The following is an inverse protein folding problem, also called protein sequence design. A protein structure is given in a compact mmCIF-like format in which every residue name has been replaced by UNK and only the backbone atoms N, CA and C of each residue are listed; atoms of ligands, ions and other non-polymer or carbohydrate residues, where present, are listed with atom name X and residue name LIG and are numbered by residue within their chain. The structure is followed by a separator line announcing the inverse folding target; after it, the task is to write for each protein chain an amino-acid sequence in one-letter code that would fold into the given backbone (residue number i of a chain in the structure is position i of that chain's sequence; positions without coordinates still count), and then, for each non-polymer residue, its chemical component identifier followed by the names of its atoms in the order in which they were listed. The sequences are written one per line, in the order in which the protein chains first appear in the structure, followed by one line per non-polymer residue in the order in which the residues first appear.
data_IF_303478646962
#
_entry.id   IF_303478646962
#
_cell.length_a   1.000
_cell.length_b   1.000
_cell.length_c   1.000
_cell.angle_alpha   90.00
_cell.angle_beta   90.00
_cell.angle_gamma   90.00
#
_symmetry.space_group_name_H-M   'P 1'
#
loop_
_entity.id
_entity.type
_entity.pdbx_description
1 polymer ?
#
# COMPACT_ATOMS: atom_id res chain seq x y z
N UNK A 1 20.96 5.60 0.10
CA UNK A 1 20.72 5.68 -1.01
C UNK A 1 19.44 5.89 -1.36
N UNK A 2 19.39 6.43 -2.64
CA UNK A 2 18.10 7.64 -3.03
C UNK A 2 17.21 6.63 -3.69
N UNK A 3 16.14 6.60 -4.16
CA UNK A 3 15.71 6.28 -5.30
C UNK A 3 15.48 6.78 -6.77
N UNK A 4 16.20 6.26 -7.52
CA UNK A 4 16.41 7.23 -9.03
C UNK A 4 15.17 7.04 -9.92
N UNK A 5 15.03 8.19 -10.06
CA UNK A 5 13.77 8.22 -11.43
C UNK A 5 14.81 8.20 -12.61
N UNK A 6 14.60 7.08 -13.94
CA UNK A 6 14.69 7.35 -15.28
C UNK A 6 14.07 7.93 -15.89
N UNK A 7 13.53 8.51 -16.74
CA UNK A 7 12.80 9.14 -17.41
C UNK A 7 13.41 8.75 -19.21
N UNK A 8 14.34 8.29 -19.38
CA UNK A 8 14.43 7.67 -20.64
C UNK A 8 13.77 7.35 -21.68
N UNK A 9 13.00 6.58 -21.14
CA UNK A 9 11.78 5.77 -22.04
C UNK A 9 10.34 6.68 -21.88
N UNK A 10 10.44 7.85 -21.74
CA UNK A 10 9.16 8.70 -21.81
C UNK A 10 9.96 9.92 -23.08
N UNK A 11 11.16 10.18 -23.12
CA UNK A 11 11.75 11.20 -24.34
C UNK A 11 11.02 10.79 -25.46
N UNK A 12 10.25 10.30 -26.13
CA UNK A 12 9.55 10.27 -27.36
C UNK A 12 7.89 10.47 -27.20
N UNK A 13 7.41 10.87 -25.91
CA UNK A 13 6.36 11.40 -25.94
C UNK A 13 5.89 12.74 -25.16
N UNK A 14 7.04 12.80 -24.20
CA UNK A 14 7.48 14.16 -23.42
C UNK A 14 8.41 14.76 -23.92
N UNK A 15 8.35 15.97 -24.02
CA UNK A 15 9.16 17.01 -24.55
C UNK A 15 10.25 17.52 -23.35
N UNK A 16 10.89 18.45 -23.50
CA UNK A 16 11.16 19.63 -22.71
C UNK A 16 10.41 20.54 -22.55
N UNK A 17 9.43 20.83 -23.85
CA UNK A 17 8.62 22.05 -23.66
C UNK A 17 7.65 22.05 -22.49
N UNK A 18 6.90 20.45 -22.65
CA UNK A 18 6.21 19.95 -21.57
C UNK A 18 6.34 19.95 -20.41
N UNK A 19 7.40 19.71 -19.96
CA UNK A 19 7.95 19.87 -18.46
C UNK A 19 8.49 21.32 -18.05
N UNK A 20 9.00 22.10 -19.29
CA UNK A 20 8.57 23.56 -19.03
C UNK A 20 7.85 24.31 -18.58
N UNK A 21 6.51 23.55 -19.30
CA UNK A 21 4.75 24.66 -19.43
C UNK A 21 4.74 23.71 -17.73
N UNK A 22 4.94 22.56 -17.30
CA UNK A 22 4.21 21.63 -16.07
C UNK A 22 4.63 22.54 -15.04
N UNK A 23 5.77 23.04 -14.67
CA UNK A 23 6.62 23.37 -13.67
C UNK A 23 6.40 24.31 -13.21
N UNK A 24 5.84 25.20 -13.27
CA UNK A 24 5.03 26.25 -12.69
C UNK A 24 3.49 25.96 -11.54
N UNK A 25 2.99 25.37 -12.29
CA UNK A 25 2.60 24.05 -11.68
C UNK A 25 2.39 23.13 -10.36
N UNK A 26 3.77 22.65 -10.64
CA UNK A 26 4.06 21.55 -10.07
C UNK A 26 4.83 22.76 -8.33
N UNK A 27 5.76 23.49 -8.61
CA UNK A 27 6.30 24.47 -8.31
C UNK A 27 4.54 25.14 -7.31
N UNK A 28 3.65 25.92 -7.71
CA UNK A 28 2.15 25.95 -6.82
C UNK A 28 1.95 24.34 -6.20
N UNK A 29 1.64 23.63 -6.57
CA UNK A 29 1.63 22.64 -5.55
C UNK A 29 2.40 22.24 -4.58
N UNK A 30 3.49 21.89 -4.78
CA UNK A 30 4.75 22.05 -3.85
C UNK A 30 4.62 23.12 -2.89
N UNK A 31 4.26 24.36 -3.13
CA UNK A 31 3.85 25.18 -2.46
C UNK A 31 2.46 24.95 -0.89
N UNK A 32 1.61 24.96 -2.24
CA UNK A 32 0.20 24.08 -1.53
C UNK A 32 0.25 23.50 -0.28
N UNK A 33 0.95 22.51 -0.51
CA UNK A 33 1.59 21.40 0.53
C UNK A 33 2.46 21.67 2.00
N UNK A 34 3.72 22.29 1.39
CA UNK A 34 4.79 23.28 2.51
C UNK A 34 3.71 24.00 2.95
N UNK A 35 3.26 25.08 2.57
CA UNK A 35 2.39 25.83 3.35
C UNK A 35 0.87 25.34 4.47
N UNK A 36 0.92 23.98 3.83
CA UNK A 36 -0.75 23.76 4.24
C UNK A 36 -1.75 24.14 4.31
N UNK A 37 -1.85 24.64 2.74
CA UNK A 37 -2.64 25.93 2.07
C UNK A 37 -4.18 25.54 1.29
N UNK A 38 -3.63 24.06 1.00
CA UNK A 38 -4.55 23.58 -0.27
C UNK A 38 -5.87 22.72 0.81
N UNK A 39 -7.18 21.65 -0.43
CA UNK A 39 -7.59 21.27 0.04
C UNK A 39 -7.60 20.16 0.80
N UNK A 40 -7.90 19.64 1.56
CA UNK A 40 -8.12 18.77 2.72
C UNK A 40 -6.43 18.95 3.69
N UNK A 41 -6.37 19.84 4.24
CA UNK A 41 -5.03 20.38 4.65
C UNK A 41 -5.37 19.38 6.19
N UNK A 42 -6.24 19.69 6.54
CA UNK A 42 -6.67 18.61 7.76
C UNK A 42 -6.18 17.24 7.87
N UNK A 43 -5.49 16.80 6.69
CA UNK A 43 -4.76 15.36 6.67
C UNK A 43 -3.70 15.39 6.47
N UNK A 44 -2.29 16.84 6.81
CA UNK A 44 -1.33 16.44 6.51
C UNK A 44 -0.02 16.27 7.43
N UNK A 45 -0.43 15.64 8.42
CA UNK A 45 0.10 15.06 9.30
C UNK A 45 1.41 13.84 9.14
N UNK A 46 1.08 13.39 7.69
CA UNK A 46 1.86 12.65 7.28
C UNK A 46 3.42 12.67 6.57
N UNK A 47 3.06 14.27 6.29
CA UNK A 47 3.90 14.93 5.68
C UNK A 47 5.17 15.00 6.61
N UNK A 48 4.98 15.57 8.26
CA UNK A 48 6.00 15.61 9.19
C UNK A 48 6.45 14.27 9.88
N UNK A 49 5.46 13.43 9.67
CA UNK A 49 5.09 12.45 10.31
C UNK A 49 6.71 11.35 10.44
N UNK A 50 7.58 11.21 9.25
CA UNK A 50 9.04 10.34 9.89
C UNK A 50 10.10 11.28 10.88
N UNK A 51 9.96 12.48 11.05
CA UNK A 51 10.66 12.94 11.48
C UNK A 51 9.95 13.52 13.45
N UNK A 52 8.68 13.81 13.51
CA UNK A 52 7.38 14.10 14.64
C UNK A 52 6.93 13.36 15.20
N UNK A 53 7.43 11.35 14.60
CA UNK A 53 6.18 10.60 15.54
C UNK A 53 6.47 10.95 16.40
N UNK A 54 5.24 10.01 17.34
CA UNK A 54 5.26 9.89 19.07
C UNK A 54 6.35 8.92 19.09
N UNK A 55 7.00 8.87 19.94
CA UNK A 55 8.69 8.18 20.37
C UNK A 55 7.99 7.22 21.65
N UNK A 56 7.01 7.46 22.40
CA UNK A 56 6.95 6.98 23.56
C UNK A 56 5.46 6.01 23.02
N UNK A 57 4.82 6.17 22.31
CA UNK A 57 3.81 5.05 21.32
C UNK A 57 4.69 3.79 20.60
N UNK A 58 5.59 4.50 19.60
CA UNK A 58 7.00 4.26 18.97
C UNK A 58 7.50 2.91 19.84
N UNK A 59 7.96 3.50 20.91
CA UNK A 59 8.62 2.23 21.76
C UNK A 59 7.59 1.00 22.35
N UNK A 60 6.78 1.78 22.82
CA UNK A 60 5.17 0.95 22.98
C UNK A 60 5.04 -0.23 21.67
N UNK A 61 4.93 -0.02 21.13
CA UNK A 61 4.66 -1.15 19.54
C UNK A 61 5.74 -1.85 19.50
N UNK A 62 7.04 -1.12 19.90
CA UNK A 62 8.23 -2.15 19.55
C UNK A 62 7.49 -3.49 20.84
N UNK A 63 7.42 -2.52 22.20
CA UNK A 63 6.88 -3.92 23.22
C UNK A 63 6.26 -5.06 23.21
N UNK A 64 4.89 -3.96 22.42
CA UNK A 64 3.80 -5.03 22.36
C UNK A 64 4.24 -6.41 20.73
N UNK A 65 4.63 -5.85 20.09
CA UNK A 65 5.68 -6.41 18.74
C UNK A 65 6.25 -7.44 19.84
N UNK A 66 6.83 -7.52 20.66
CA UNK A 66 7.83 -8.53 21.42
C UNK A 66 6.93 -9.54 22.32
N UNK A 67 5.75 -8.75 22.72
CA UNK A 67 5.16 -9.66 23.67
C UNK A 67 4.47 -10.66 22.58
N UNK A 68 4.36 -10.06 21.32
CA UNK A 68 3.18 -11.07 20.29
C UNK A 68 4.06 -11.66 20.23
N UNK A 69 5.25 -11.59 19.83
CA UNK A 69 6.10 -12.82 19.33
C UNK A 69 6.35 -13.85 20.32
N UNK A 70 6.35 -13.49 21.82
CA UNK A 70 6.72 -14.68 22.34
C UNK A 70 5.74 -15.45 23.11
N UNK A 71 4.35 -14.90 22.81
CA UNK A 71 2.88 -15.69 23.63
C UNK A 71 1.81 -16.15 21.88
N UNK A 72 2.55 -16.11 21.06
CA UNK A 72 1.68 -15.91 19.83
C UNK A 72 2.18 -16.84 18.42
N UNK A 73 1.82 -18.03 18.03
CA UNK A 73 2.17 -18.19 16.84
C UNK A 73 1.65 -17.43 15.66
N UNK A 74 0.44 -16.97 15.36
CA UNK A 74 -0.44 -16.17 15.22
C UNK A 74 -0.64 -14.74 15.40
N UNK A 75 -0.71 -13.82 14.71
CA UNK A 75 -1.29 -12.25 14.66
C UNK A 75 -2.25 -12.61 13.89
N UNK A 76 -3.76 -12.55 14.34
CA UNK A 76 -4.24 -11.79 13.32
C UNK A 76 -4.71 -10.80 13.35
N UNK A 77 -4.76 -9.81 11.80
CA UNK A 77 -4.80 -8.19 11.59
C UNK A 77 -6.29 -7.87 11.23
N UNK A 78 -7.07 -7.70 11.74
CA UNK A 78 -7.92 -7.14 11.29
C UNK A 78 -8.65 -5.44 10.83
N UNK A 79 -8.97 -5.08 9.33
CA UNK A 79 -8.59 -3.42 8.69
C UNK A 79 -8.93 -3.78 7.38
N UNK A 80 -9.47 -2.67 6.96
CA UNK A 80 -9.71 -3.00 5.87
C UNK A 80 -9.27 -1.48 4.70
N UNK A 81 -8.79 -1.57 3.43
CA UNK A 81 -8.27 -0.65 2.82
C UNK A 81 -7.00 0.07 3.42
N UNK A 82 -6.63 1.10 4.35
CA UNK A 82 -5.60 1.84 4.59
C UNK A 82 -5.31 0.75 6.02
N UNK A 83 -6.00 0.36 6.37
CA UNK A 83 -5.53 -0.36 7.87
C UNK A 83 -4.71 -1.83 7.78
N UNK A 84 -4.91 -2.36 6.35
CA UNK A 84 -3.93 -3.67 6.25
C UNK A 84 -3.19 -3.28 4.96
N UNK A 85 -3.63 -3.00 3.92
CA UNK A 85 -2.60 -2.59 2.55
C UNK A 85 -1.42 -2.37 3.43
N UNK A 86 -1.28 -1.23 3.66
CA UNK A 86 0.36 -1.13 3.74
C UNK A 86 0.89 -1.86 4.41
N UNK A 87 0.60 -2.47 5.70
CA UNK A 87 1.30 -3.23 6.24
C UNK A 87 1.59 -4.70 5.91
N UNK A 88 0.48 -4.95 5.18
CA UNK A 88 0.43 -6.48 4.60
C UNK A 88 1.58 -5.86 3.17
N UNK A 89 1.72 -4.87 2.80
CA UNK A 89 2.87 -4.71 1.66
C UNK A 89 4.23 -4.69 2.08
N UNK A 90 4.60 -3.81 3.47
CA UNK A 90 5.58 -4.10 4.16
C UNK A 90 6.14 -5.37 4.32
N UNK A 91 5.04 -6.03 5.33
CA UNK A 91 5.94 -7.32 5.59
C UNK A 91 6.32 -8.04 4.14
N UNK A 92 5.35 -8.28 2.95
CA UNK A 92 5.94 -9.14 1.93
C UNK A 92 7.31 -8.63 1.17
N UNK A 93 6.97 -6.98 0.83
CA UNK A 93 8.64 -6.15 0.59
C UNK A 93 9.70 -6.80 1.32
N UNK A 94 9.61 -6.39 2.64
CA UNK A 94 10.40 -6.35 3.18
C UNK A 94 11.59 -8.05 3.82
N UNK A 95 10.12 -8.94 3.83
CA UNK A 95 10.48 -10.04 4.26
C UNK A 95 10.06 -11.55 2.71
N UNK A 96 8.64 -11.94 2.38
CA UNK A 96 8.81 -12.39 1.44
C UNK A 96 6.76 -12.62 0.91
N UNK A 97 5.95 -12.62 -0.22
CA UNK A 97 5.03 -12.77 -0.41
C UNK A 97 4.77 -14.21 0.24
N UNK A 98 5.47 -15.48 0.52
CA UNK A 98 5.72 -16.32 1.11
C UNK A 98 5.79 -16.63 2.39
N UNK A 99 5.70 -15.31 3.42
CA UNK A 99 5.98 -15.09 4.85
C UNK A 99 5.51 -16.17 5.57
N UNK A 100 4.27 -16.56 5.90
CA UNK A 100 3.80 -17.02 6.98
C UNK A 100 4.17 -18.44 6.46
N UNK A 101 4.52 -19.18 5.43
CA UNK A 101 5.43 -20.76 5.14
C UNK A 101 6.94 -20.23 5.91
N UNK A 102 7.34 -19.25 5.65
CA UNK A 102 9.30 -19.33 5.07
C UNK A 102 9.33 -18.56 6.52
N UNK A 103 8.38 -17.75 7.78
CA UNK A 103 8.99 -17.69 9.15
C UNK A 103 9.16 -18.75 9.77
N UNK A 104 10.02 -18.06 10.94
CA UNK A 104 10.74 -19.21 12.03
C UNK A 104 10.21 -18.67 13.09
N UNK A 105 11.30 -18.07 13.35
CA UNK A 105 11.09 -16.75 14.84
C UNK A 105 9.64 -15.91 14.98
N UNK A 106 9.28 -15.90 14.13
CA UNK A 106 8.03 -14.30 14.27
C UNK A 106 6.77 -15.75 13.63
N UNK A 107 5.44 -14.90 14.57
CA UNK A 107 4.09 -15.48 14.39
C UNK A 107 4.22 -15.36 12.94
N UNK A 108 3.27 -16.19 12.38
CA UNK A 108 2.48 -16.11 11.17
C UNK A 108 1.86 -15.02 11.82
N UNK A 109 1.48 -13.94 10.19
CA UNK A 109 0.47 -13.07 9.89
C UNK A 109 -0.55 -12.94 9.23
N UNK A 110 -2.04 -13.32 9.36
CA UNK A 110 -3.09 -12.87 8.25
C UNK A 110 -3.84 -11.76 8.66
N UNK A 111 -4.25 -11.45 7.88
CA UNK A 111 -5.23 -9.93 7.61
C UNK A 111 -7.00 -10.51 7.41
N UNK A 112 -7.72 -10.32 8.12
CA UNK A 112 -9.15 -10.04 8.24
C UNK A 112 -10.03 -9.68 7.93
N UNK A 113 -11.38 -8.84 7.76
CA UNK A 113 -11.87 -7.59 8.05
C UNK A 113 -11.85 -6.95 6.73
N UNK A 114 -11.00 -6.99 5.70
CA UNK A 114 -11.14 -6.62 4.53
C UNK A 114 -12.33 -7.29 3.16
N UNK A 115 -12.86 -8.37 3.53
CA UNK A 115 -14.22 -9.13 2.68
C UNK A 115 -14.58 -9.44 3.91
N UNK A 116 -16.07 -9.70 3.14
CA UNK A 116 -17.55 -10.05 3.97
C UNK A 116 -17.59 -11.67 3.07
N UNK A 117 -16.55 -12.18 3.04
CA UNK A 117 -16.38 -13.53 2.64
C UNK A 117 -16.74 -14.75 3.59
N UNK A 118 -17.26 -15.26 3.63
CA UNK A 118 -18.39 -16.24 5.14
C UNK A 118 -16.70 -16.98 4.69
N UNK A 119 -16.12 -18.02 3.71
CA UNK A 119 -15.41 -18.89 3.24
C UNK A 119 -14.14 -18.24 3.55
N UNK A 120 -13.23 -17.32 2.81
CA UNK A 120 -12.45 -16.85 3.69
C UNK A 120 -11.89 -16.55 5.31
N UNK A 121 -13.22 -16.17 5.72
CA UNK A 121 -13.35 -15.78 7.38
C UNK A 121 -13.06 -17.18 8.21
N UNK A 122 -13.61 -17.93 7.40
CA UNK A 122 -13.39 -19.35 8.02
C UNK A 122 -12.47 -20.09 8.01
N UNK A 123 -12.06 -20.31 7.12
CA UNK A 123 -10.45 -20.81 6.74
C UNK A 123 -9.90 -19.98 7.57
N UNK A 124 -9.47 -18.63 8.05
CA UNK A 124 -8.90 -18.26 9.17
C UNK A 124 -9.18 -18.36 10.69
N UNK A 125 -10.40 -18.68 11.25
CA UNK A 125 -10.72 -18.93 11.98
C UNK A 125 -10.39 -20.19 12.48
N UNK A 126 -10.43 -21.22 11.61
CA UNK A 126 -9.94 -22.85 11.54
C UNK A 126 -8.29 -23.16 11.54
N UNK A 127 -7.80 -22.30 11.09
CA UNK A 127 -6.07 -21.90 11.52
C UNK A 127 -5.99 -21.44 12.85
N UNK A 128 -7.06 -20.66 13.39
CA UNK A 128 -6.64 -20.62 15.05
C UNK A 128 -7.27 -21.18 15.91
N UNK A 129 -7.63 -22.31 15.79
CA UNK A 129 -8.49 -23.65 16.62
C UNK A 129 -7.45 -24.32 17.81
N UNK A 130 -6.10 -24.60 17.00
CA UNK A 130 -5.22 -25.33 17.19
C UNK A 130 -3.75 -24.34 17.63
N UNK A 131 -3.80 -22.76 17.54
CA UNK A 131 -2.57 -22.44 17.56
C UNK A 131 -3.12 -20.74 19.17
N UNK A 132 -1.91 -20.74 19.45
CA UNK A 132 -1.53 -19.34 19.97
C UNK A 132 -1.81 -18.03 19.20
N UNK A 133 -3.04 -17.53 19.29
CA UNK A 133 -3.07 -16.17 18.94
C UNK A 133 -2.86 -14.72 19.37
N UNK A 134 -2.81 -13.81 19.16
CA UNK A 134 -3.30 -12.20 19.37
C UNK A 134 -4.22 -11.56 17.98
N UNK A 135 -4.70 -10.68 18.28
CA UNK A 135 -5.37 -9.78 17.93
C UNK A 135 -5.01 -8.66 17.49
N UNK A 136 -4.78 -7.80 16.42
CA UNK A 136 -4.81 -6.55 16.44
C UNK A 136 -5.68 -5.79 15.25
N UNK A 137 -6.53 -5.18 15.48
CA UNK A 137 -7.69 -4.58 15.30
C UNK A 137 -7.53 -3.33 15.03
N UNK A 138 -7.83 -2.56 14.07
CA UNK A 138 -7.56 -1.42 13.35
C UNK A 138 -8.98 -1.04 12.79
N UNK A 139 -9.11 0.20 13.68
CA UNK A 139 -10.58 0.92 12.79
C UNK A 139 -10.55 2.34 13.63
N UNK A 140 -10.53 3.47 13.03
CA UNK A 140 -10.48 4.43 13.91
C UNK A 140 -12.28 4.68 14.36
N UNK A 141 -13.28 4.74 13.25
CA UNK A 141 -14.78 4.69 14.24
C UNK A 141 -14.89 3.39 14.70
N UNK A 142 -14.23 2.03 14.66
CA UNK A 142 -14.67 0.71 15.19
C UNK A 142 -15.99 0.35 14.21
N UNK A 143 -16.68 1.10 13.69
CA UNK A 143 -18.28 1.04 13.03
C UNK A 143 -18.12 0.93 11.72
N UNK A 144 -16.70 0.32 10.64
CA UNK A 144 -16.96 -0.08 9.66
C UNK A 144 -17.03 -1.67 9.55
N UNK A 145 -18.10 -2.13 9.07
CA UNK A 145 -18.77 -3.34 8.74
C UNK A 145 -17.95 -4.34 8.56
N UNK A 146 -17.17 -4.33 7.91
CA UNK A 146 -16.37 -5.85 7.35
C UNK A 146 -15.14 -5.74 8.92
N UNK A 147 -14.33 -4.85 9.69
CA UNK A 147 -13.62 -5.50 10.33
C UNK A 147 -13.97 -5.52 11.66
N UNK A 148 -15.38 -4.99 11.84
CA UNK A 148 -15.96 -4.89 12.77
C UNK A 148 -16.90 -6.11 13.07
N UNK A 149 -17.26 -6.83 12.02
CA UNK A 149 -18.18 -8.06 11.94
C UNK A 149 -16.82 -9.40 12.33
N UNK A 150 -16.04 -9.44 11.60
CA UNK A 150 -14.49 -9.83 11.86
C UNK A 150 -14.29 -9.86 13.57
N UNK A 151 -13.97 -8.85 14.29
CA UNK A 151 -13.19 -8.56 15.09
C UNK A 151 -14.83 -9.21 16.38
N UNK A 152 -15.67 -9.04 15.97
CA UNK A 152 -16.81 -10.07 17.19
C UNK A 152 -16.53 -11.45 16.74
N UNK A 153 -16.18 -11.89 15.32
CA UNK A 153 -15.77 -13.33 15.31
C UNK A 153 -14.20 -13.53 16.39
N UNK A 154 -13.35 -12.81 16.56
CA UNK A 154 -12.16 -13.47 16.11
C UNK A 154 -12.52 -13.31 17.71
N UNK A 155 -13.05 -12.02 18.63
CA UNK A 155 -12.82 -11.63 20.13
C UNK A 155 -13.81 -12.88 20.76
N UNK A 156 -14.85 -13.81 20.22
CA UNK A 156 -15.51 -14.16 20.87
C UNK A 156 -14.63 -15.91 20.75
N UNK A 157 -13.94 -15.91 19.55
CA UNK A 157 -13.37 -17.23 19.60
C UNK A 157 -11.90 -17.23 20.68
N UNK A 158 -11.64 -15.84 20.37
CA UNK A 158 -10.16 -15.49 21.53
C UNK A 158 -10.67 -15.98 23.31
N UNK A 159 -11.72 -15.08 23.33
CA UNK A 159 -12.32 -15.24 24.67
C UNK A 159 -12.96 -16.92 25.27
N UNK A 160 -13.75 -17.36 24.34
CA UNK A 160 -13.73 -19.25 24.65
C UNK A 160 -12.25 -19.60 24.81
N UNK A 161 -11.32 -19.35 24.24
CA UNK A 161 -10.31 -19.74 24.15
C UNK A 161 -9.17 -20.05 25.51
N UNK A 162 -9.17 -18.37 25.65
CA UNK A 162 -8.71 -17.99 27.16
C UNK A 162 -8.89 -17.37 28.26
N UNK A 163 -10.61 -17.22 28.59
CA UNK A 163 -11.73 -16.11 29.13
C UNK A 163 -11.07 -15.37 28.83
N UNK A 164 -12.23 -14.21 29.06
CA UNK A 164 -12.00 -12.94 29.04
C UNK A 164 -10.89 -12.27 29.73
N UNK A 165 -10.36 -12.21 30.58
CA UNK A 165 -9.07 -11.87 31.06
C UNK A 165 -8.07 -12.26 30.39
N UNK A 166 -7.88 -12.85 30.07
CA UNK A 166 -6.26 -13.41 29.36
C UNK A 166 -6.97 -13.04 27.57
N UNK A 167 -7.64 -13.36 27.37
CA UNK A 167 -8.13 -12.81 25.89
C UNK A 167 -7.70 -11.03 25.66
N UNK A 168 -7.86 -10.44 26.91
CA UNK A 168 -8.50 -9.11 27.03
C UNK A 168 -6.42 -8.25 26.78
N UNK A 169 -5.62 -9.26 27.29
CA UNK A 169 -3.93 -9.18 27.07
C UNK A 169 -3.60 -9.17 25.86
N UNK A 170 -4.77 -10.00 24.65
CA UNK A 170 -3.82 -10.61 23.80
C UNK A 170 -4.45 -9.67 22.36
N UNK A 171 -5.26 -8.87 22.91
CA UNK A 171 -6.32 -7.69 22.35
C UNK A 171 -5.20 -6.53 21.85
N UNK A 172 -4.89 -6.49 20.90
CA UNK A 172 -4.39 -4.95 20.34
C UNK A 172 -5.25 -4.17 19.61
N UNK A 173 -5.48 -2.76 20.39
CA UNK A 173 -6.66 -2.20 19.39
C UNK A 173 -5.68 -0.55 18.34
N UNK A 174 -5.72 -0.47 17.46
CA UNK A 174 -5.29 0.40 16.81
C UNK A 174 -6.37 1.65 16.02
N UNK A 175 -7.08 2.42 17.20
CA UNK A 175 -8.22 3.19 16.98
C UNK A 175 -7.97 4.96 17.57
N UNK A 176 -9.05 5.48 16.97
CA UNK A 176 -9.14 7.02 17.62
C UNK A 176 -8.55 7.38 19.03
N UNK A 177 -8.30 8.45 19.24
CA UNK A 177 -7.60 8.44 20.56
C UNK A 177 -8.27 8.69 21.83
N UNK A 178 -9.59 9.35 21.29
CA UNK A 178 -10.70 9.43 22.36
C UNK A 178 -11.93 9.41 22.35
N UNK A 179 -12.38 9.13 21.03
CA UNK A 179 -14.10 8.97 20.57
C UNK A 179 -13.98 7.17 19.97
N UNK A 180 -14.82 6.96 19.48
CA UNK A 180 -15.76 6.13 18.49
C UNK A 180 -15.89 4.61 19.33
N UNK A 181 -16.72 3.86 18.91
CA UNK A 181 -17.17 3.15 19.46
C UNK A 181 -16.33 1.55 20.05
N UNK A 182 -15.16 1.69 19.28
CA UNK A 182 -13.95 0.59 19.44
C UNK A 182 -12.97 1.34 20.36
N UNK A 183 -13.16 2.80 20.39
CA UNK A 183 -12.19 3.08 21.43
C UNK A 183 -12.89 3.17 22.93
N UNK A 184 -14.33 2.73 22.85
CA UNK A 184 -15.12 3.15 24.53
C UNK A 184 -14.92 1.69 24.90
N UNK A 185 -15.36 0.48 24.02
CA UNK A 185 -14.71 -0.62 24.19
C UNK A 185 -13.42 -0.87 24.65
N UNK A 186 -12.72 -0.64 24.44
CA UNK A 186 -11.06 -0.54 25.13
C UNK A 186 -10.76 -0.30 26.23
N UNK A 187 -11.61 0.98 26.74
CA UNK A 187 -11.50 1.76 27.56
C UNK A 187 -12.34 0.92 28.81
N UNK A 188 -13.54 0.01 28.42
CA UNK A 188 -14.10 -0.38 29.56
C UNK A 188 -13.49 -2.00 29.57
N UNK A 189 -12.78 -2.99 28.95
CA UNK A 189 -12.08 -3.57 28.47
C UNK A 189 -11.10 -3.83 29.21
N UNK A 190 -10.13 -2.46 29.05
CA UNK A 190 -8.66 -2.41 28.92
C UNK A 190 -7.84 -3.18 27.94
N UNK A 191 -8.29 -3.18 26.55
CA UNK A 191 -7.31 -3.20 25.90
C UNK A 191 -6.26 -2.47 25.14
N UNK A 192 -4.84 -2.90 25.46
CA UNK A 192 -4.02 -1.99 24.59
C UNK A 192 -4.34 -0.84 23.33
N UNK A 193 -4.26 0.61 23.38
CA UNK A 193 -4.41 1.08 22.35
C UNK A 193 -3.56 2.07 21.99
N UNK A 194 -3.87 1.82 20.65
CA UNK A 194 -2.58 2.70 19.63
C UNK A 194 -3.69 3.44 19.08
N UNK A 195 -2.66 4.78 18.78
CA UNK A 195 -3.68 5.98 18.30
C UNK A 195 -3.56 6.08 16.45
N UNK A 196 -4.87 6.17 15.82
CA UNK A 196 -4.96 6.71 14.77
C UNK A 196 -4.61 8.01 14.11
N UNK A 197 -3.52 8.85 14.05
CA UNK A 197 -3.48 10.32 13.91
C UNK A 197 -4.92 10.79 13.37
N UNK A 198 -5.49 11.70 13.62
CA UNK A 198 -6.60 12.47 13.39
C UNK A 198 -6.12 13.55 11.96
N UNK A 199 -4.99 13.70 12.09
CA UNK A 199 -4.48 14.19 10.63
C UNK A 199 -3.49 13.41 9.52
N UNK A 200 -4.06 12.19 9.83
CA UNK A 200 -3.29 11.06 8.90
C UNK A 200 -4.72 10.49 8.70
N UNK A 201 -4.76 10.78 7.19
CA UNK A 201 -5.98 10.00 6.14
C UNK A 201 -5.77 8.63 5.88
N UNK A 202 -6.44 7.50 5.90
CA UNK A 202 -5.97 6.01 6.00
C UNK A 202 -5.02 5.33 4.92
N UNK A 203 -4.88 5.91 3.80
CA UNK A 203 -4.18 5.40 2.88
C UNK A 203 -2.37 6.19 3.01
N UNK A 204 -2.67 7.10 3.74
CA UNK A 204 -0.95 7.23 4.19
C UNK A 204 -0.87 7.00 5.76
N UNK A 205 -1.43 6.16 6.16
CA UNK A 205 -0.99 5.83 7.16
C UNK A 205 -0.41 4.54 8.12
N UNK A 206 0.57 4.02 6.36
CA UNK A 206 1.17 2.83 6.80
C UNK A 206 2.83 3.09 8.17
N UNK A 207 2.92 4.69 7.97
CA UNK A 207 4.25 4.65 8.90
C UNK A 207 3.29 5.42 10.48
N UNK A 208 2.35 5.23 11.10
CA UNK A 208 1.73 5.10 11.68
C UNK A 208 1.74 3.98 12.67
N UNK A 209 1.12 3.94 13.84
CA UNK A 209 0.81 2.46 14.35
C UNK A 209 0.10 1.79 13.59
N UNK A 210 -0.51 2.20 12.49
CA UNK A 210 -1.70 1.52 11.52
C UNK A 210 -0.37 0.54 10.99
N UNK A 211 0.50 0.47 10.39
CA UNK A 211 1.16 -0.46 9.84
C UNK A 211 2.17 -0.40 10.80
N UNK A 212 2.68 0.09 11.81
CA UNK A 212 4.02 -0.53 12.51
C UNK A 212 3.74 -1.54 13.58
N UNK A 213 2.47 -1.61 13.87
CA UNK A 213 2.38 -2.96 14.82
C UNK A 213 2.38 -4.11 13.94
N UNK A 214 2.07 -4.29 13.24
CA UNK A 214 1.59 -5.48 12.52
C UNK A 214 3.01 -5.88 12.09
N UNK A 215 3.82 -4.92 11.19
CA UNK A 215 5.10 -4.90 10.43
C UNK A 215 6.16 -5.24 11.87
N UNK A 216 5.90 -4.63 12.91
CA UNK A 216 7.28 -5.04 13.81
C UNK A 216 6.98 -6.57 14.45
N UNK A 217 5.84 -6.75 14.66
CA UNK A 217 5.51 -8.34 14.60
C UNK A 217 6.49 -9.49 13.90
N UNK A 218 6.70 -8.79 12.23
CA UNK A 218 7.00 -9.53 11.09
C UNK A 218 8.66 -9.57 11.44
N UNK A 219 8.96 -8.88 12.53
CA UNK A 219 10.78 -9.32 12.29
C UNK A 219 11.16 -8.25 11.18
N UNK A 220 10.05 -6.92 11.08
CA UNK A 220 10.94 -6.12 10.41
C UNK A 220 11.30 -4.72 10.93
N UNK A 221 12.49 -4.24 10.97
CA UNK A 221 13.00 -2.90 11.65
C UNK A 221 12.29 -1.90 10.96
N UNK A 222 11.30 -1.53 12.27
CA UNK A 222 10.34 -0.31 12.14
C UNK A 222 11.18 1.41 11.63
N UNK A 223 12.59 0.73 13.00
CA UNK A 223 13.45 2.10 12.86
C UNK A 223 13.80 2.77 11.90
N UNK A 224 14.31 1.93 10.85
CA UNK A 224 15.44 1.61 9.74
C UNK A 224 13.99 2.48 8.84
N UNK A 225 12.69 1.94 8.66
CA UNK A 225 11.23 1.97 7.80
C UNK A 225 11.45 3.62 8.19
N UNK A 226 11.81 4.38 9.53
CA UNK A 226 11.25 5.64 9.83
C UNK A 226 11.85 6.47 9.38
N UNK A 227 13.41 6.15 9.46
CA UNK A 227 14.41 6.75 8.43
C UNK A 227 14.78 7.28 7.40
N UNK A 228 14.04 5.79 6.46
CA UNK A 228 14.43 6.00 5.21
C UNK A 228 13.31 6.88 4.70
N UNK A 229 11.99 6.99 5.45
CA UNK A 229 10.87 8.05 5.45
C UNK A 229 11.42 9.49 5.54
N UNK A 230 12.29 9.24 6.45
CA UNK A 230 12.93 10.77 6.94
C UNK A 230 13.46 11.09 6.49
N UNK A 231 14.83 10.40 5.56
CA UNK A 231 15.69 10.94 4.47
C UNK A 231 15.20 11.35 2.91
N UNK A 232 14.15 10.69 2.65
CA UNK A 232 12.79 10.91 1.32
C UNK A 232 12.74 12.26 1.92
N UNK A 233 11.81 12.37 3.18
CA UNK A 233 11.56 13.85 3.36
C UNK A 233 12.15 15.03 2.81
N UNK A 234 13.77 14.42 3.31
CA UNK A 234 14.42 15.35 3.26
C UNK A 234 15.25 15.72 1.66
N UNK A 235 15.29 14.49 0.79
CA UNK A 235 15.79 14.66 -0.40
C UNK A 235 14.54 15.49 -1.43
N UNK A 236 13.24 15.23 -1.38
CA UNK A 236 12.40 15.81 -1.94
C UNK A 236 11.76 16.92 -1.31
N UNK A 237 12.85 17.95 -0.68
CA UNK A 237 12.18 19.28 -0.05
C UNK A 237 12.42 20.66 -1.37
N UNK A 238 13.18 20.37 -2.39
CA UNK A 238 13.64 21.03 -3.49
C UNK A 238 12.15 21.15 -4.30
N UNK A 239 11.98 22.23 -4.82
CA UNK A 239 11.04 22.61 -5.78
C UNK A 239 11.25 22.25 -7.26
N UNK A 240 12.89 22.18 -7.31
CA UNK A 240 13.21 22.39 -8.81
C UNK A 240 12.97 20.71 -9.84
N UNK A 241 12.34 20.78 -10.60
CA UNK A 241 12.03 19.09 -11.45
C UNK A 241 13.36 18.75 -11.85
N UNK A 242 14.59 19.14 -11.84
CA UNK A 242 15.52 18.88 -12.33
C UNK A 242 16.52 18.32 -11.05
N UNK A 243 16.14 18.24 -9.72
CA UNK A 243 16.80 17.72 -8.91
C UNK A 243 15.97 16.95 -7.87
N UNK A 244 14.63 17.42 -8.02
CA UNK A 244 13.63 16.52 -7.33
C UNK A 244 12.62 15.15 -8.26
N UNK A 245 13.07 13.90 -8.31
CA UNK A 245 12.57 12.56 -8.93
C UNK A 245 11.14 12.60 -8.46
N UNK A 246 10.76 13.26 -7.44
CA UNK A 246 8.97 12.92 -6.64
C UNK A 246 8.26 13.69 -7.56
N UNK A 247 9.09 15.21 -7.75
CA UNK A 247 8.07 16.31 -8.66
C UNK A 247 8.05 15.96 -9.79
N UNK A 248 9.48 15.18 -10.81
CA UNK A 248 9.33 14.86 -11.96
C UNK A 248 8.26 13.55 -12.29
N UNK A 249 8.37 12.63 -11.45
CA UNK A 249 7.48 11.78 -11.78
C UNK A 249 5.83 12.18 -11.48
N UNK A 250 5.49 13.38 -10.68
CA UNK A 250 4.47 13.84 -10.43
C UNK A 250 3.61 14.49 -11.58
N UNK A 251 4.66 15.38 -11.96
CA UNK A 251 4.93 16.04 -13.56
C UNK A 251 4.94 15.33 -14.90
N UNK A 252 5.49 14.24 -15.05
CA UNK A 252 5.41 13.07 -16.01
C UNK A 252 3.89 12.57 -15.68
N UNK A 253 3.46 12.22 -14.60
CA UNK A 253 1.85 11.15 -14.60
C UNK A 253 1.03 12.62 -15.48
N UNK A 254 1.39 13.93 -14.77
CA UNK A 254 0.58 14.29 -15.23
C UNK A 254 0.43 15.26 -16.65
N UNK A 255 1.79 15.27 -17.39
CA UNK A 255 1.69 15.60 -18.85
C UNK A 255 1.40 14.09 -19.64
N UNK A 256 1.45 13.15 -19.28
CA UNK A 256 0.97 11.83 -20.08
C UNK A 256 -0.23 12.06 -19.95
N UNK A 257 -1.36 11.90 -18.58
CA UNK A 257 -2.53 11.91 -18.29
C UNK A 257 -3.39 12.94 -19.68
N UNK A 258 -2.49 14.15 -19.26
CA UNK A 258 -2.80 15.54 -20.41
C UNK A 258 -3.08 14.73 -22.10
N UNK A 259 -2.03 13.92 -22.49
CA UNK A 259 -1.56 13.67 -23.70
C UNK A 259 -3.03 12.03 -24.00
N UNK A 260 -3.62 12.07 -23.19
CA UNK A 260 -4.58 10.76 -23.46
C UNK A 260 -4.11 9.52 -22.75
N UNK A 261 -3.05 9.61 -21.95
CA UNK A 261 -2.88 8.00 -21.11
C UNK A 261 -3.03 8.14 -20.12
N UNK A 262 -4.73 7.66 -19.82
CA UNK A 262 -5.60 7.88 -18.46
C UNK A 262 -5.26 6.54 -17.80
N UNK A 263 -4.40 5.27 -17.99
CA UNK A 263 -4.00 4.07 -17.07
C UNK A 263 -2.54 4.66 -16.98
N UNK A 264 -2.17 4.34 -15.51
CA UNK A 264 -1.13 3.76 -15.68
C UNK A 264 -0.97 2.79 -14.52
N UNK A 265 -0.08 2.14 -15.10
CA UNK A 265 0.08 0.48 -14.60
C UNK A 265 2.03 0.08 -14.31
N UNK A 266 1.14 0.39 -12.68
CA UNK A 266 2.15 -0.05 -11.74
C UNK A 266 2.83 -1.72 -12.44
N UNK A 267 4.26 -1.48 -12.41
CA UNK A 267 4.94 -3.02 -12.68
C UNK A 267 6.26 -3.27 -12.08
N UNK A 268 6.26 -4.30 -11.86
CA UNK A 268 7.59 -5.12 -10.94
C UNK A 268 7.78 -6.13 -11.47
N UNK A 269 9.23 -6.67 -11.63
CA UNK A 269 9.49 -8.10 -12.21
C UNK A 269 10.22 -8.81 -10.48
N UNK A 270 9.47 -8.68 -9.51
CA UNK A 270 9.82 -8.87 -8.35
C UNK A 270 8.48 -9.36 -7.20
N UNK A 271 7.59 -10.50 -7.42
CA UNK A 271 6.75 -11.09 -6.91
C UNK A 271 6.29 -10.50 -5.56
N UNK A 272 7.43 -10.30 -4.52
CA UNK A 272 7.33 -9.70 -3.56
C UNK A 272 6.61 -8.01 -3.48
N UNK A 273 6.72 -7.20 -4.60
CA UNK A 273 6.38 -6.29 -4.61
C UNK A 273 4.48 -6.12 -4.99
N UNK A 274 3.83 -7.31 -5.11
CA UNK A 274 2.59 -7.73 -5.46
C UNK A 274 1.46 -6.66 -4.40
N UNK A 275 2.33 -6.52 -3.28
CA UNK A 275 0.92 -6.08 -1.82
C UNK A 275 1.76 -4.11 -2.41
N UNK A 276 2.60 -3.84 -2.79
CA UNK A 276 2.68 -2.45 -2.45
C UNK A 276 1.96 -2.08 -4.06
N UNK A 277 1.79 -2.44 -5.28
CA UNK A 277 1.31 -2.59 -6.21
C UNK A 277 -0.66 -2.26 -5.43
N UNK A 278 -1.43 -3.22 -4.72
CA UNK A 278 -2.30 -3.21 -4.22
C UNK A 278 -2.27 -1.61 -3.30
N UNK A 279 -1.53 -1.29 -2.34
CA UNK A 279 -1.32 -0.22 -1.69
C UNK A 279 -1.08 0.79 -2.93
N UNK A 280 -0.66 0.99 -3.50
CA UNK A 280 -0.70 2.34 -5.18
C UNK A 280 -1.81 2.26 -5.45
N UNK A 281 -2.63 1.57 -5.66
CA UNK A 281 -3.85 1.68 -6.31
C UNK A 281 -5.07 2.23 -5.35
N UNK A 282 -4.67 1.86 -4.03
CA UNK A 282 -5.11 2.89 -3.17
C UNK A 282 -5.36 3.78 -3.14
N UNK A 283 -3.58 4.27 -2.76
CA UNK A 283 -3.35 5.57 -2.89
C UNK A 283 -3.18 6.64 -4.34
N UNK A 284 -3.10 6.25 -5.16
CA UNK A 284 -3.86 6.94 -6.43
C UNK A 284 -4.94 7.14 -6.53
N UNK A 285 -5.63 5.82 -6.32
CA UNK A 285 -7.38 5.74 -7.09
C UNK A 285 -8.02 6.62 -6.07
N UNK A 286 -7.72 6.59 -4.92
CA UNK A 286 -8.36 7.47 -3.69
C UNK A 286 -8.34 8.76 -3.83
N UNK A 287 -7.17 9.00 -3.76
CA UNK A 287 -6.56 11.01 -4.11
C UNK A 287 -6.93 11.67 -5.26
N UNK A 288 -6.41 11.01 -6.82
CA UNK A 288 -6.90 11.39 -7.68
C UNK A 288 -8.09 11.19 -8.47
N UNK A 289 -9.30 10.17 -8.14
CA UNK A 289 -10.35 9.82 -8.99
C UNK A 289 -11.63 10.55 -8.45
N UNK A 290 -11.44 11.88 -8.85
CA UNK A 290 -12.27 12.80 -8.68
C UNK A 290 -12.75 13.41 -9.77
N UNK A 291 -14.29 14.17 -9.63
CA UNK A 291 -14.42 15.44 -10.44
C UNK A 291 -14.57 14.77 -11.71
N UNK A 292 -14.77 13.41 -12.09
CA UNK A 292 -14.67 12.61 -13.43
C UNK A 292 -13.10 12.92 -14.19
N UNK A 293 -11.89 13.62 -13.12
CA UNK A 293 -10.74 13.52 -13.81
C UNK A 293 -10.00 11.78 -12.98
N UNK A 294 -8.62 12.17 -12.69
CA UNK A 294 -7.55 11.24 -12.92
C UNK A 294 -7.07 9.63 -13.58
N UNK A 295 -6.24 9.56 -13.36
CA UNK A 295 -5.40 8.39 -14.12
C UNK A 295 -6.00 7.18 -13.46
N UNK A 296 -6.07 5.96 -14.00
CA UNK A 296 -6.80 4.82 -13.21
C UNK A 296 -5.54 3.78 -13.04
N UNK A 297 -5.43 3.61 -12.01
CA UNK A 297 -4.34 3.03 -10.83
C UNK A 297 -4.42 1.52 -11.69
N UNK A 298 -3.40 0.81 -12.26
CA UNK A 298 -3.47 -0.35 -12.69
C UNK A 298 -2.27 -0.78 -12.37
N UNK A 299 -2.12 -2.55 -12.25
CA UNK A 299 -1.11 -3.14 -11.75
C UNK A 299 -0.33 -4.75 -12.22
N UNK A 300 0.63 -5.11 -12.64
CA UNK A 300 0.95 -6.35 -13.35
C UNK A 300 2.32 -6.59 -12.57
N UNK A 301 2.49 -7.84 -12.79
CA UNK A 301 3.82 -8.56 -12.01
C UNK A 301 4.53 -9.51 -13.42
N UNK A 302 5.72 -8.95 -13.80
CA UNK A 302 6.13 -9.30 -14.84
C UNK A 302 7.24 -10.81 -14.44
N UNK A 303 7.47 -11.85 -14.87
CA UNK A 303 7.31 -11.75 -16.44
C UNK A 303 5.99 -12.40 -16.63
N UNK A 304 4.84 -12.92 -15.16
CA UNK A 304 3.76 -13.49 -14.80
C UNK A 304 2.73 -12.81 -16.14
N UNK A 305 2.63 -11.55 -16.36
CA UNK A 305 1.98 -11.05 -16.54
C UNK A 305 1.97 -10.70 -17.85
N UNK A 306 2.78 -10.52 -18.89
CA UNK A 306 3.46 -10.35 -20.18
C UNK A 306 2.62 -11.79 -20.55
N UNK A 307 2.64 -13.02 -19.97
CA UNK A 307 1.74 -14.14 -20.39
C UNK A 307 0.16 -14.29 -20.17
N UNK A 308 0.04 -12.95 -19.84
CA UNK A 308 -1.60 -12.55 -19.37
C UNK A 308 -1.99 -11.19 -20.11
N UNK A 309 -1.11 -10.17 -20.32
CA UNK A 309 -1.66 -8.73 -20.50
C UNK A 309 -0.54 -7.79 -21.51
N UNK A 310 0.75 -9.18 -22.11
CA UNK A 310 1.45 -8.62 -22.45
C UNK A 310 1.08 -8.45 -24.52
N UNK A 311 0.00 -8.79 -24.56
CA UNK A 311 -0.17 -8.86 -26.39
C UNK A 311 -0.93 -7.18 -26.05
N UNK A 312 -1.96 -7.13 -25.23
CA UNK A 312 -2.72 -5.81 -25.04
C UNK A 312 -1.66 -4.03 -24.79
N UNK A 313 -0.68 -4.78 -24.04
CA UNK A 313 0.06 -3.75 -23.60
C UNK A 313 1.25 -3.29 -25.18
N UNK A 314 1.51 -4.87 -25.88
CA UNK A 314 2.07 -3.97 -26.98
C UNK A 314 1.42 -3.87 -28.22
N UNK A 315 -0.10 -4.09 -28.17
CA UNK A 315 -0.34 -3.92 -29.60
C UNK A 315 -1.99 -3.57 -29.18
N UNK A 316 -2.67 -3.35 -28.24
CA UNK A 316 -4.11 -3.09 -27.81
C UNK A 316 -4.11 -1.34 -27.80
N UNK A 317 -5.02 -0.73 -27.32
CA UNK A 317 -5.55 0.85 -26.78
C UNK A 317 -3.97 1.33 -26.31
N UNK A 318 -3.58 2.63 -27.30
CA UNK A 318 -2.90 3.34 -26.23
C UNK A 318 -3.34 4.21 -25.23
N UNK A 319 -4.02 3.79 -24.55
CA UNK A 319 -4.60 4.63 -23.02
C UNK A 319 -3.44 4.59 -22.13
N UNK A 320 -2.80 3.79 -22.17
CA UNK A 320 -1.92 3.57 -21.16
C UNK A 320 -0.20 4.17 -21.15
N UNK A 321 0.12 4.04 -19.68
CA UNK A 321 1.85 4.21 -19.51
C UNK A 321 2.20 3.36 -18.58
N UNK A 322 3.48 2.59 -18.40
CA UNK A 322 4.00 1.72 -17.62
C UNK A 322 4.99 3.07 -16.60
N UNK A 323 4.95 2.62 -15.43
CA UNK A 323 6.00 2.96 -13.94
C UNK A 323 6.44 1.43 -13.72
N UNK A 324 7.59 1.16 -13.84
CA UNK A 324 8.32 0.25 -14.00
C UNK A 324 9.39 -0.22 -12.32
N UNK A 325 9.05 -0.65 -11.58
CA UNK A 325 9.83 -0.38 -10.36
C UNK A 325 10.86 -1.84 -10.12
N UNK A 326 12.02 -1.31 -10.33
CA UNK A 326 13.20 -2.41 -10.02
C UNK A 326 14.29 -2.21 -9.27
N UNK A 327 14.85 -3.36 -8.73
CA UNK A 327 15.65 -3.09 -7.71
C UNK A 327 17.27 -3.91 -8.35
N UNK A 328 18.51 -3.16 -7.71
CA UNK A 328 19.71 -3.48 -8.69
C UNK A 328 19.97 -4.61 -7.57
N UNK A 329 19.76 -5.26 -6.49
CA UNK A 329 19.99 -6.42 -5.38
C UNK A 329 19.10 -6.87 -5.37
N UNK A 330 18.88 -8.53 -5.55
CA UNK A 330 18.14 -9.59 -4.93
C UNK A 330 17.96 -9.41 -3.18
N UNK A 331 17.07 -10.12 -2.62
CA UNK A 331 16.57 -10.59 -1.64
C UNK A 331 18.19 -11.79 -1.39
N UNK A 332 18.12 -12.67 -2.02
CA UNK A 332 18.38 -14.24 -2.74
C UNK A 332 18.88 -14.34 -4.20
N UNK A 333 19.67 -15.17 -4.36
CA UNK A 333 19.94 -15.08 -5.87
C UNK A 333 20.74 -16.61 -5.78
N UNK A 334 20.07 -17.48 -7.18
CA UNK A 334 20.20 -18.50 -7.66
C UNK A 334 20.74 -18.01 -8.66
N UNK A 335 21.67 -19.74 -9.04
CA UNK A 335 22.36 -19.92 -10.35
C UNK A 335 22.19 -20.37 -11.37
N UNK A 336 21.73 -20.57 -12.52
CA UNK A 336 21.40 -21.44 -13.06
C UNK A 336 22.98 -22.62 -13.61
N UNK A 337 22.73 -23.59 -13.44
CA UNK A 337 23.70 -24.58 -13.53
C UNK A 337 23.38 -24.86 -15.07
N UNK A 338 24.39 -26.18 -15.54
CA UNK A 338 24.84 -26.49 -16.83
C UNK A 338 23.93 -27.88 -16.65
N UNK A 339 22.94 -28.14 -17.66
CA UNK A 339 22.31 -29.57 -18.15
C UNK A 339 23.40 -30.42 -18.91
N UNK A 340 23.68 -31.57 -18.57
CA UNK A 340 24.39 -32.17 -19.43
C UNK A 340 23.80 -32.65 -21.08
N UNK A 341 22.25 -32.84 -21.12
CA UNK A 341 21.68 -33.14 -22.17
C UNK A 341 21.37 -32.11 -22.88
N UNK A 342 21.39 -30.91 -22.30
CA UNK A 342 21.37 -29.67 -23.43
C UNK A 342 19.18 -29.54 -23.86
N UNK A 343 18.90 -30.52 -22.88
CA UNK A 343 17.33 -30.93 -23.87
C UNK A 343 16.47 -30.14 -23.64
N UNK A 344 16.61 -28.76 -23.09
CA UNK A 344 15.37 -27.62 -23.06
C UNK A 344 16.33 -26.43 -23.75
N UNK A 345 17.54 -26.57 -24.43
CA UNK A 345 18.37 -25.29 -24.85
C UNK A 345 18.98 -24.56 -23.99
N UNK A 346 18.73 -24.05 -23.18
CA UNK A 346 19.03 -23.31 -21.91
C UNK A 346 20.46 -23.30 -21.61
N UNK A 347 21.14 -24.06 -22.06
CA UNK A 347 22.50 -23.95 -21.41
C UNK A 347 23.38 -22.92 -21.53
N UNK A 348 23.18 -21.89 -23.08
CA UNK A 348 23.26 -20.44 -22.98
C UNK A 348 23.22 -19.57 -21.74
N UNK A 349 22.39 -20.30 -20.65
CA UNK A 349 22.06 -19.20 -19.49
C UNK A 349 22.83 -19.95 -18.16
N UNK A 350 23.94 -21.14 -18.44
CA UNK A 350 24.73 -21.97 -17.44
C UNK A 350 25.24 -20.96 -16.87
N UNK A 351 25.92 -20.98 -15.38
CA UNK A 351 26.66 -19.94 -14.65
C UNK A 351 26.15 -18.37 -14.63
N UNK A 352 24.77 -17.90 -15.08
CA UNK A 352 24.17 -17.03 -15.28
C UNK A 352 23.39 -16.90 -14.05
N UNK A 353 23.21 -15.66 -13.13
CA UNK A 353 22.17 -15.63 -12.16
C UNK A 353 21.05 -15.55 -12.50
N UNK A 354 19.74 -15.63 -11.96
CA UNK A 354 18.22 -15.23 -12.01
C UNK A 354 18.00 -13.95 -12.09
N UNK A 355 18.75 -12.91 -11.17
CA UNK A 355 18.12 -11.51 -11.34
C UNK A 355 19.25 -11.45 -12.61
N UNK A 356 20.01 -12.05 -13.07
CA UNK A 356 20.99 -11.32 -14.57
C UNK A 356 19.94 -11.92 -15.58
N UNK A 357 19.00 -12.83 -15.65
CA UNK A 357 17.77 -13.07 -16.45
C UNK A 357 17.21 -12.28 -16.55
N UNK A 358 16.32 -11.85 -15.04
CA UNK A 358 15.24 -10.94 -14.71
C UNK A 358 15.36 -9.54 -15.06
N UNK A 359 17.01 -8.70 -14.83
CA UNK A 359 17.04 -7.94 -15.67
C UNK A 359 17.37 -7.68 -16.97
N UNK A 360 17.88 -8.70 -17.98
CA UNK A 360 17.50 -8.63 -19.29
C UNK A 360 16.08 -8.76 -19.76
N UNK A 361 15.19 -9.55 -18.81
CA UNK A 361 13.55 -9.88 -19.36
C UNK A 361 12.94 -8.16 -19.24
N UNK A 362 13.53 -7.36 -18.16
CA UNK A 362 12.75 -6.09 -17.70
C UNK A 362 13.22 -5.14 -19.34
N UNK A 363 14.98 -5.01 -18.99
CA UNK A 363 15.69 -4.39 -20.97
C UNK A 363 14.62 -4.48 -22.12
N UNK A 364 13.94 -6.14 -21.97
CA UNK A 364 14.07 -6.39 -23.25
C UNK A 364 12.69 -5.77 -23.44
N UNK A 365 11.82 -5.89 -22.47
CA UNK A 365 10.04 -5.87 -22.35
C UNK A 365 9.55 -4.17 -22.41
N UNK A 366 10.96 -3.37 -21.61
CA UNK A 366 11.06 -1.89 -21.72
C UNK A 366 10.66 -1.08 -23.15
N UNK A 367 12.25 -1.88 -23.91
CA UNK A 367 12.26 -1.36 -25.36
C UNK A 367 11.21 -2.04 -26.70
N UNK A 368 10.79 -2.93 -25.70
CA UNK A 368 9.84 -3.61 -27.04
C UNK A 368 8.11 -2.74 -26.68
N UNK A 369 7.91 -2.21 -25.33
CA UNK A 369 6.60 -1.80 -24.97
C UNK A 369 6.43 -0.20 -25.61
N UNK A 370 7.88 0.32 -25.51
CA UNK A 370 8.28 2.15 -26.10
C UNK A 370 8.18 2.08 -27.46
N UNK A 371 8.76 0.95 -28.15
CA UNK A 371 8.61 0.83 -29.63
C UNK A 371 7.10 0.71 -30.01
N UNK A 372 6.55 0.11 -29.26
CA UNK A 372 5.01 0.18 -29.23
C UNK A 372 4.15 0.78 -28.80
N UNK A 373 4.71 2.30 -28.59
CA UNK A 373 3.97 3.06 -28.34
C UNK A 373 3.49 3.89 -26.79
N UNK A 374 3.84 2.85 -25.42
CA UNK A 374 3.85 2.71 -24.55
C UNK A 374 4.84 3.43 -23.59
N UNK A 375 4.66 4.62 -23.04
CA UNK A 375 5.72 5.17 -22.38
C UNK A 375 6.09 5.04 -21.26
N UNK A 376 7.40 4.40 -20.45
CA UNK A 376 7.65 3.76 -19.61
C UNK A 376 8.75 5.03 -18.55
N UNK A 377 8.19 5.08 -17.49
CA UNK A 377 9.13 5.40 -16.29
C UNK A 377 9.43 4.55 -15.39
N UNK A 378 10.93 4.81 -15.36
CA UNK A 378 11.68 4.34 -14.04
C UNK A 378 11.56 3.95 -13.07
N UNK A 379 11.36 3.48 -11.64
CA UNK A 379 11.78 4.01 -10.48
C UNK A 379 12.82 2.75 -10.12
N UNK A 380 14.19 3.10 -9.93
CA UNK A 380 15.53 2.07 -9.71
C UNK A 380 15.56 2.37 -8.17
N UNK A 381 15.50 1.31 -7.33
CA UNK A 381 15.75 0.74 -6.06
C UNK A 381 17.04 -0.10 -5.53
N UNK A 382 17.95 -0.09 -4.60
CA UNK A 382 18.98 -0.47 -4.37
C UNK A 382 18.38 -1.83 -4.10
N UNK A 383 17.62 -1.90 -3.28
CA UNK A 383 17.10 -3.63 -2.60
C UNK A 383 15.75 -3.25 -2.13
N UNK A 384 14.80 -4.30 -1.80
CA UNK A 384 13.96 -4.71 -1.26
C UNK A 384 14.30 -4.95 0.53
N UNK A 385 14.24 -3.72 1.44
CA UNK A 385 14.16 -3.56 2.77
C UNK A 385 13.92 -2.36 3.09
N UNK A 386 14.03 -2.94 4.54
CA UNK A 386 12.99 -1.59 5.81
C UNK A 386 13.26 -0.42 5.24
N UNK A 387 14.72 0.01 4.89
CA UNK A 387 14.56 1.67 4.65
C UNK A 387 14.23 2.20 3.21
N UNK A 388 14.51 1.00 2.40
CA UNK A 388 13.74 1.37 0.79
C UNK A 388 12.56 1.70 0.88
N UNK A 389 12.22 0.58 1.94
CA UNK A 389 10.47 0.48 1.86
C UNK A 389 10.26 2.36 2.36
N UNK A 390 10.18 2.50 3.43
CA UNK A 390 9.94 3.60 3.91
C UNK A 390 10.42 4.87 2.86
N UNK A 391 11.54 4.63 2.52
CA UNK A 391 11.82 5.89 1.60
C UNK A 391 11.23 5.57 0.38
N UNK A 392 10.60 4.22 -0.26
CA UNK A 392 9.48 4.56 -1.14
C UNK A 392 8.26 4.72 -0.77
N UNK A 393 7.66 4.80 0.23
CA UNK A 393 6.27 4.86 0.54
C UNK A 393 6.25 6.38 0.80
N UNK A 394 7.20 7.19 1.28
CA UNK A 394 7.07 8.82 1.29
C UNK A 394 7.21 9.16 -0.19
N UNK A 395 8.21 8.75 -0.51
CA UNK A 395 8.12 9.25 -2.30
C UNK A 395 6.39 9.33 -2.94
N UNK A 396 6.34 7.92 -2.65
CA UNK A 396 4.80 7.62 -3.55
C UNK A 396 3.83 8.63 -2.67
N UNK A 397 3.91 8.74 -1.28
CA UNK A 397 2.48 9.55 -1.18
C UNK A 397 3.35 11.37 -1.27
N UNK A 398 3.78 11.17 -1.23
CA UNK A 398 4.59 12.99 -1.68
C UNK A 398 4.40 13.22 -3.14
N UNK A 399 4.66 12.53 -3.99
CA UNK A 399 4.36 12.09 -5.38
C UNK A 399 2.65 12.21 -5.62
N UNK A 400 1.81 11.63 -4.92
CA UNK A 400 0.54 11.33 -5.04
C UNK A 400 -0.16 12.84 -4.50
N UNK A 401 0.45 13.61 -3.55
CA UNK A 401 -0.33 14.62 -3.14
C UNK A 401 -0.05 15.63 -4.19
N UNK A 402 1.18 16.05 -4.50
CA UNK A 402 1.94 16.89 -5.88
C UNK A 402 0.76 16.86 -6.91
N UNK A 403 1.00 15.38 -7.59
CA UNK A 403 -0.03 14.96 -8.58
C UNK A 403 -1.42 15.50 -8.59
N UNK A 404 -2.16 15.42 -7.17
CA UNK A 404 -3.43 15.84 -7.13
C UNK A 404 -4.19 17.14 -7.08
N UNK A 405 -2.98 18.25 -6.40
CA UNK A 405 -2.79 19.27 -6.11
C UNK A 405 -3.09 20.03 -7.88
N UNK A 406 -2.00 19.21 -8.48
CA UNK A 406 -1.60 19.50 -9.89
C UNK A 406 -2.94 19.64 -10.79
N UNK A 407 -3.15 18.02 -11.33
CA UNK A 407 -4.90 17.65 -11.43
C UNK A 407 -5.80 18.72 -11.32
N UNK A 408 -5.21 19.49 -9.80
CA UNK A 408 -6.86 20.54 -9.27
C UNK A 408 -7.97 19.53 -9.07
N UNK A 409 -7.56 18.52 -7.80
CA UNK A 409 -8.02 17.89 -6.97
C UNK A 409 -7.75 18.03 -5.36
N UNK A 410 -8.82 17.76 -4.56
CA UNK A 410 -8.51 17.33 -2.74
C UNK A 410 -8.04 15.98 -2.93
N UNK A 411 -6.40 16.04 -2.97
CA UNK A 411 -5.82 14.59 -2.38
C UNK A 411 -6.28 13.36 -1.46
N UNK A 412 -6.96 14.53 -0.61
CA UNK A 412 -6.81 13.74 0.71
C UNK A 412 -8.16 13.07 1.65
N UNK A 413 -9.55 13.74 0.43
CA UNK A 413 -10.50 13.22 0.87
C UNK A 413 -11.10 11.90 -0.10
N UNK A 414 -12.13 10.93 0.35
CA UNK A 414 -12.79 10.42 -0.74
C UNK A 414 -14.42 10.22 -0.43
N UNK A 415 -15.04 11.29 -0.96
CA UNK A 415 -16.71 11.56 -1.03
C UNK A 415 -17.33 10.36 -1.91
N UNK A 416 -17.06 9.84 -2.87
CA UNK A 416 -17.48 8.56 -3.76
C UNK A 416 -17.54 7.01 -3.14
N UNK A 417 -16.77 6.91 -2.18
CA UNK A 417 -17.10 5.90 -0.96
C UNK A 417 -18.53 5.69 -0.42
N UNK A 418 -19.24 7.08 -0.52
CA UNK A 418 -20.04 6.90 0.89
C UNK A 418 -21.49 6.62 0.02
N UNK A 419 -21.75 6.26 -1.02
CA UNK A 419 -22.83 6.21 -1.67
C UNK A 419 -23.09 4.84 -1.46
N UNK A 420 -22.06 4.05 -1.86
CA UNK A 420 -22.21 1.76 -1.47
C UNK A 420 -22.60 2.10 -0.75
N UNK A 421 -21.92 2.54 0.42
CA UNK A 421 -21.74 2.52 1.95
C UNK A 421 -23.71 2.57 2.41
N UNK A 422 -24.28 3.47 2.26
CA UNK A 422 -25.16 4.08 2.63
C UNK A 422 -25.97 2.87 2.11
N UNK A 423 -26.24 2.48 0.32
CA UNK A 423 -27.07 1.50 0.25
C UNK A 423 -26.74 0.07 0.98
N UNK A 424 -25.69 -0.51 1.24
CA UNK A 424 -25.52 -1.50 2.17
C UNK A 424 -25.85 -1.65 3.65
N UNK A 425 -26.41 -0.55 3.66
CA UNK A 425 -26.35 -0.34 5.48
C UNK A 425 -28.22 -0.24 4.88
N UNK A 426 -28.91 0.19 4.17
CA UNK A 426 -30.45 0.56 3.61
C UNK A 426 -30.73 -1.45 4.17
N UNK A 427 -30.21 -1.71 3.11
CA UNK A 427 -30.37 -3.39 2.28
C UNK A 427 -30.42 -4.15 3.25
N UNK A 428 -29.18 -4.35 4.54
CA UNK A 428 -28.85 -5.02 5.71
C UNK A 428 -29.92 -4.30 6.67
N UNK A 429 -30.76 -3.50 6.37
CA UNK A 429 -31.97 -2.77 6.95
C UNK A 429 -31.16 -2.44 8.83
N UNK A 430 -30.44 -1.80 8.43
CA UNK A 430 -29.59 -0.91 9.57
C UNK A 430 -30.88 0.22 10.26
N UNK A 431 -31.18 0.76 11.65
CA UNK A 431 -32.19 1.25 11.75
C UNK A 431 -32.23 3.03 11.08
N UNK A 432 -32.76 3.40 10.95
CA UNK A 432 -32.84 4.86 10.02
C UNK A 432 -32.56 4.78 8.54
N UNK A 433 -32.78 4.16 7.95
CA UNK A 433 -31.99 3.56 6.69
C UNK A 433 -33.78 2.66 5.74
N UNK A 434 -34.97 2.98 6.62
CA UNK A 434 -36.12 2.29 5.67
C UNK A 434 -36.58 2.48 5.04
N UNK A 435 -36.61 3.74 4.20
CA UNK A 435 -37.38 4.54 3.23
C UNK A 435 -36.21 4.05 2.16
N UNK A 436 -34.93 3.80 2.31
CA UNK A 436 -34.02 3.52 1.56
C UNK A 436 -34.11 2.26 1.13
N UNK A 437 -34.49 1.77 2.37
CA UNK A 437 -34.01 0.49 2.14
C UNK A 437 -35.33 -0.05 1.28
N UNK A 438 -36.57 0.27 1.13
CA UNK A 438 -37.63 0.04 0.06
C UNK A 438 -37.76 0.50 -1.23
N UNK A 439 -36.48 1.96 -1.33
CA UNK A 439 -36.48 2.36 -2.71
C UNK A 439 -35.28 1.45 -3.20
N UNK A 440 -34.50 0.90 -2.77
CA UNK A 440 -33.57 0.19 -3.30
C UNK A 440 -34.29 -1.33 -3.59
N UNK A 441 -34.75 -2.02 -2.83
CA UNK A 441 -35.71 -3.43 -2.71
C UNK A 441 -36.12 -3.39 -4.18
N UNK A 442 -36.94 -2.18 -3.95
CA UNK A 442 -38.32 -1.89 -5.39
C UNK A 442 -37.44 -1.77 -6.98
N UNK A 443 -35.78 -1.18 -6.63
CA UNK A 443 -35.12 -1.25 -8.13
C UNK A 443 -34.66 -2.49 -8.24
N UNK A 444 -34.33 -3.63 -7.46
CA UNK A 444 -33.45 -4.69 -7.46
C UNK A 444 -34.86 -5.75 -7.69
N UNK A 445 -35.76 -4.57 -8.00
CA UNK A 445 -37.15 -6.07 -7.86
C UNK A 445 -37.31 -6.82 -7.17
N UNK A 446 -37.51 -6.56 -6.04
CA UNK A 446 -37.38 -7.20 -4.51
C UNK A 446 -38.61 -6.73 -3.84
#
# INVERSE_FOLDING_TARGET
MSIKLNAKYTEDFVSKTDLESIAPEIKKAHKTLTEKSGAGNDFLGWVDLPENYDKEEFERIKKAAEKIRSDSQVLIVIGIGGSYLGARAAVEFCKSQNYNLVCKDTPQIFFTGNSISSSALSDIVSLCENKDFSINVISKSGTTTEPAVAFRIFRELLESKYGEEEAAKRIYVTTDKCKGTLKELSNKVGYETFVVPDDVGGRYSVLTAVGLLPIAVSGCDIYKMMQGAADARKAYCDEDLDKNDCYKYAALRNILYRKGKSVEMMVSYEPDYTMMNEWFKQLFGESEGKDHKGIFPASAVFSTDLHSMGQFIQDGTRLMFETAVVFDEPKHEVTIKEEKSNSDGLNFLAGKTMSYVNRKAFEGTVLAHVDGGVPNIILELPKMDEYNFGYLVYFLEKACAVSGYTLGVNPFNQPGVESYKKNMFALLGKPGYEDQKAELEARLGK
#
